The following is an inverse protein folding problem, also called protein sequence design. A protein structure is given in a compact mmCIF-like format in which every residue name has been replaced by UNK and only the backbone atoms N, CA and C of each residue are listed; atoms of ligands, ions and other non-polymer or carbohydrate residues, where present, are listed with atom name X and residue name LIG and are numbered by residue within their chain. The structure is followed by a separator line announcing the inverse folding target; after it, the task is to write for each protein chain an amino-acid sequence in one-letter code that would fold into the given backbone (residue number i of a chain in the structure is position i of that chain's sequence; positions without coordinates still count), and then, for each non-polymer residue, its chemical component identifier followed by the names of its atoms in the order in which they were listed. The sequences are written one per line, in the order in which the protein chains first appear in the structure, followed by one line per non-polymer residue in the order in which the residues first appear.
data_IF_783692891022
#
_entry.id   IF_783692891022
#
_cell.length_a   1.000
_cell.length_b   1.000
_cell.length_c   1.000
_cell.angle_alpha   90.00
_cell.angle_beta   90.00
_cell.angle_gamma   90.00
#
_symmetry.space_group_name_H-M   'P 1'
#
loop_
_entity.id
_entity.type
_entity.pdbx_description
1 polymer ?
#
# COMPACT_ATOMS: atom_id res chain seq x y z
N UNK A 1 35.22 27.81 15.13
CA UNK A 1 34.81 26.33 13.87
C UNK A 1 34.63 25.35 14.89
N UNK A 2 33.18 25.32 14.95
CA UNK A 2 32.86 23.95 15.92
C UNK A 2 32.35 22.69 15.24
N UNK A 3 33.27 21.90 15.32
CA UNK A 3 33.05 20.79 15.03
C UNK A 3 31.78 19.83 15.17
N UNK A 4 31.15 19.81 14.74
CA UNK A 4 29.39 19.19 15.09
C UNK A 4 29.77 17.94 14.96
N UNK A 5 29.51 16.89 15.89
CA UNK A 5 29.81 15.62 15.75
C UNK A 5 28.46 15.40 15.20
N UNK A 6 28.57 14.69 14.12
CA UNK A 6 27.34 13.95 13.19
C UNK A 6 26.98 12.53 14.18
N UNK A 7 26.23 13.16 15.09
CA UNK A 7 25.32 11.70 15.81
C UNK A 7 24.82 11.14 14.76
N UNK A 8 25.16 10.15 14.32
CA UNK A 8 24.97 9.17 13.43
C UNK A 8 23.63 8.33 13.97
N UNK A 9 23.13 8.48 14.47
CA UNK A 9 21.65 7.88 15.18
C UNK A 9 20.49 8.27 15.02
N UNK A 10 20.68 9.48 14.59
CA UNK A 10 19.07 10.37 14.17
C UNK A 10 18.82 9.92 12.66
N UNK A 11 17.41 10.33 12.46
CA UNK A 11 16.74 10.21 10.88
C UNK A 11 17.43 10.73 10.17
N UNK A 12 17.35 10.32 8.70
CA UNK A 12 18.29 10.45 7.60
C UNK A 12 17.97 11.72 7.13
N UNK A 13 18.55 12.59 6.79
CA UNK A 13 18.48 14.01 5.87
C UNK A 13 17.24 13.87 5.27
N UNK A 14 16.66 12.97 4.39
CA UNK A 14 15.72 13.07 3.80
C UNK A 14 14.30 12.63 4.15
N UNK A 15 14.36 12.14 5.33
CA UNK A 15 13.38 11.89 6.38
C UNK A 15 12.88 13.45 6.91
N UNK A 16 14.20 13.82 7.52
CA UNK A 16 13.73 15.12 7.73
C UNK A 16 13.67 16.17 6.90
N UNK A 17 13.53 16.09 5.95
CA UNK A 17 12.72 16.88 4.67
C UNK A 17 11.55 16.40 4.69
N UNK A 18 10.88 15.58 4.59
CA UNK A 18 9.35 14.94 4.29
C UNK A 18 9.05 15.56 5.38
N UNK A 19 9.44 15.27 6.72
CA UNK A 19 8.47 15.82 7.86
C UNK A 19 8.30 17.08 8.05
N UNK A 20 9.38 18.09 7.24
CA UNK A 20 8.83 19.43 7.13
C UNK A 20 8.37 19.70 5.79
N UNK A 21 7.98 18.88 4.66
CA UNK A 21 7.63 19.03 3.81
C UNK A 21 6.08 19.21 3.91
N UNK A 22 5.59 20.88 3.71
CA UNK A 22 3.91 20.67 3.35
C UNK A 22 3.35 21.15 1.69
N UNK A 23 4.30 20.88 0.90
CA UNK A 23 3.74 20.93 -0.02
C UNK A 23 2.70 19.54 -0.89
N UNK A 24 2.79 18.46 0.08
CA UNK A 24 1.59 17.84 -0.30
C UNK A 24 0.46 17.80 0.86
N UNK A 25 -0.90 17.93 0.77
CA UNK A 25 -2.15 18.16 1.87
C UNK A 25 -2.09 16.43 1.91
N UNK A 26 -1.19 15.81 3.14
CA UNK A 26 -1.60 14.93 4.11
C UNK A 26 -1.18 14.98 5.57
N UNK A 27 -2.65 14.67 5.70
CA UNK A 27 -2.92 14.60 7.17
C UNK A 27 -1.70 14.19 7.94
N UNK A 28 -1.06 14.83 9.12
CA UNK A 28 0.04 14.81 9.68
C UNK A 28 -0.15 13.12 11.05
N UNK A 29 -0.91 12.28 10.91
CA UNK A 29 -1.43 11.47 11.32
C UNK A 29 -0.86 10.76 10.58
N UNK A 30 -1.35 10.09 9.45
CA UNK A 30 -0.91 9.87 8.33
C UNK A 30 0.85 9.57 8.15
N UNK A 31 1.04 11.08 7.82
CA UNK A 31 2.55 11.27 7.32
C UNK A 31 3.34 10.55 8.92
N UNK A 32 2.79 10.67 10.19
CA UNK A 32 3.65 10.21 11.38
C UNK A 32 3.82 8.80 11.37
N UNK A 33 2.65 8.34 10.63
CA UNK A 33 2.85 6.47 10.65
C UNK A 33 3.71 6.27 9.22
N UNK A 34 4.08 7.33 8.77
CA UNK A 34 4.51 7.03 7.29
C UNK A 34 6.11 7.03 7.47
N UNK A 35 6.38 8.02 8.16
CA UNK A 35 7.63 7.90 8.42
C UNK A 35 8.44 7.24 9.54
N UNK A 36 7.05 6.78 10.56
CA UNK A 36 7.46 5.45 11.41
C UNK A 36 7.93 4.08 10.28
N UNK A 37 6.86 3.74 9.44
CA UNK A 37 7.46 2.94 8.69
C UNK A 37 8.53 2.76 8.17
N UNK A 38 9.35 4.11 7.15
CA UNK A 38 10.47 4.65 6.44
C UNK A 38 11.54 4.55 7.50
N UNK A 39 11.55 4.40 8.78
CA UNK A 39 12.33 4.39 9.82
C UNK A 39 12.88 2.32 10.72
N UNK A 40 12.09 1.99 9.65
CA UNK A 40 11.89 0.30 10.36
C UNK A 40 12.91 -0.12 9.78
N UNK A 41 14.28 -0.75 10.54
CA UNK A 41 15.24 -1.26 9.73
C UNK A 41 15.32 -2.70 9.43
N UNK A 42 14.49 -3.27 9.54
CA UNK A 42 13.94 -4.47 9.04
C UNK A 42 13.39 -4.69 7.18
N UNK A 43 13.03 -2.58 6.71
CA UNK A 43 13.45 -2.77 5.66
C UNK A 43 14.66 -2.59 4.63
N UNK A 44 15.33 -2.38 5.40
CA UNK A 44 17.33 -2.75 4.72
C UNK A 44 17.77 -4.12 4.36
N UNK A 45 17.19 -5.36 5.34
CA UNK A 45 17.53 -6.57 5.47
C UNK A 45 16.25 -7.32 4.11
N UNK A 46 15.02 -6.82 4.85
CA UNK A 46 13.64 -7.77 3.77
C UNK A 46 14.07 -7.15 2.57
N UNK A 47 13.72 -6.20 2.50
CA UNK A 47 13.46 -5.58 0.67
C UNK A 47 14.75 -6.21 -0.29
N UNK A 48 15.95 -6.47 -0.40
CA UNK A 48 16.59 -6.96 -1.45
C UNK A 48 16.17 -8.23 -1.59
N UNK A 49 16.26 -8.90 -0.51
CA UNK A 49 15.34 -10.33 -0.60
C UNK A 49 14.08 -10.48 -1.11
N UNK A 50 13.65 -9.72 -1.05
CA UNK A 50 11.66 -9.84 -1.39
C UNK A 50 11.81 -9.45 -2.53
N UNK A 51 12.64 -8.67 -3.16
CA UNK A 51 12.47 -7.85 -4.27
C UNK A 51 13.41 -9.08 -5.63
N UNK A 52 14.48 -9.51 -5.13
CA UNK A 52 14.55 -10.58 -5.83
C UNK A 52 13.85 -12.12 -6.09
N UNK A 53 13.01 -12.29 -5.14
CA UNK A 53 12.21 -13.13 -5.05
C UNK A 53 11.22 -12.97 -5.89
N UNK A 54 10.20 -11.96 -5.85
CA UNK A 54 9.75 -11.41 -6.41
C UNK A 54 9.93 -11.10 -8.27
N UNK A 55 11.23 -10.84 -8.40
CA UNK A 55 11.81 -10.35 -9.67
C UNK A 55 11.45 -11.86 -10.46
N UNK A 56 12.33 -13.12 -10.01
CA UNK A 56 12.07 -14.31 -10.21
C UNK A 56 10.77 -15.18 -10.49
N UNK A 57 9.86 -14.77 -9.88
CA UNK A 57 8.59 -14.68 -9.94
C UNK A 57 7.84 -14.30 -10.85
N UNK A 58 8.01 -13.02 -11.14
CA UNK A 58 7.13 -12.49 -12.16
C UNK A 58 7.92 -13.00 -13.29
N UNK A 59 8.99 -13.47 -13.90
CA UNK A 59 10.18 -13.94 -14.55
C UNK A 59 9.11 -15.14 -15.38
N UNK A 60 9.14 -15.83 -14.26
CA UNK A 60 8.04 -17.58 -14.12
C UNK A 60 6.94 -17.16 -14.79
N UNK A 61 6.23 -16.00 -13.98
CA UNK A 61 4.79 -16.00 -14.44
C UNK A 61 4.98 -15.35 -15.91
N UNK A 62 5.52 -14.68 -16.37
CA UNK A 62 5.77 -14.41 -17.59
C UNK A 62 6.02 -15.57 -18.54
N UNK A 63 7.03 -16.45 -18.11
CA UNK A 63 7.17 -17.38 -19.07
C UNK A 63 6.14 -18.60 -19.02
N UNK A 64 5.30 -18.32 -17.72
CA UNK A 64 4.36 -19.29 -18.06
C UNK A 64 3.07 -18.74 -18.91
N UNK A 65 2.60 -17.74 -18.90
CA UNK A 65 2.10 -16.79 -19.77
C UNK A 65 2.24 -16.96 -20.93
N UNK A 66 4.15 -17.44 -21.46
CA UNK A 66 3.96 -17.58 -22.77
C UNK A 66 3.60 -18.56 -23.35
N UNK A 67 3.07 -19.93 -22.64
CA UNK A 67 3.07 -21.26 -22.89
C UNK A 67 1.90 -21.10 -23.68
N UNK A 68 1.08 -21.59 -24.27
CA UNK A 68 -0.02 -21.84 -25.00
C UNK A 68 -1.24 -22.69 -23.80
N UNK A 69 -1.14 -22.75 -22.92
CA UNK A 69 -1.81 -22.73 -21.44
C UNK A 69 -3.30 -22.28 -21.72
N UNK A 70 -4.33 -22.85 -21.38
CA UNK A 70 -5.47 -22.40 -20.82
C UNK A 70 -5.67 -21.02 -19.75
N UNK A 71 -6.19 -20.11 -19.58
CA UNK A 71 -6.35 -18.99 -18.95
C UNK A 71 -6.95 -19.14 -17.28
N UNK A 72 -6.52 -19.62 -16.86
CA UNK A 72 -6.71 -19.32 -15.42
C UNK A 72 -6.82 -18.34 -14.30
N UNK A 73 -8.09 -18.35 -14.13
CA UNK A 73 -8.60 -17.35 -13.17
C UNK A 73 -8.27 -17.80 -11.22
N UNK A 74 -7.92 -16.78 -10.84
CA UNK A 74 -7.33 -17.62 -9.32
C UNK A 74 -7.43 -16.10 -8.23
N UNK A 75 -8.35 -15.34 -8.68
CA UNK A 75 -9.07 -14.16 -8.20
C UNK A 75 -8.82 -14.24 -6.67
N UNK A 76 -9.60 -15.06 -6.11
CA UNK A 76 -9.85 -15.29 -4.97
C UNK A 76 -8.83 -15.62 -4.00
N UNK A 77 -7.98 -16.40 -4.20
CA UNK A 77 -6.49 -17.27 -3.85
C UNK A 77 -5.42 -16.31 -3.99
N UNK A 78 -5.65 -15.28 -4.77
CA UNK A 78 -4.67 -14.44 -4.88
C UNK A 78 -4.92 -12.82 -3.52
N UNK A 79 -6.53 -13.08 -3.56
CA UNK A 79 -6.39 -11.77 -2.64
C UNK A 79 -6.43 -12.59 -1.16
N UNK A 80 -6.76 -13.80 -1.12
CA UNK A 80 -6.38 -14.12 -0.09
C UNK A 80 -5.32 -14.46 0.30
N UNK A 81 -3.81 -14.99 -0.37
CA UNK A 81 -2.47 -14.59 -0.11
C UNK A 81 -2.67 -13.14 0.11
N UNK A 82 -2.69 -12.49 -0.71
CA UNK A 82 -2.74 -10.71 -0.17
C UNK A 82 -2.84 -10.23 1.49
N UNK A 83 -4.03 -10.75 1.38
CA UNK A 83 -4.31 -10.25 3.23
C UNK A 83 -3.60 -11.28 4.34
N UNK A 84 -3.01 -12.49 3.74
CA UNK A 84 -2.54 -13.29 4.69
C UNK A 84 -1.04 -12.54 4.43
N UNK A 85 -0.73 -12.04 3.56
CA UNK A 85 0.81 -11.18 3.63
C UNK A 85 0.82 -9.91 4.66
N UNK A 86 -0.35 -9.28 4.30
CA UNK A 86 -0.36 -7.98 5.06
C UNK A 86 -0.87 -8.17 6.42
N UNK A 87 -1.15 -9.63 6.90
CA UNK A 87 -1.32 -9.60 8.15
C UNK A 87 -0.51 -10.04 8.94
N UNK A 88 0.61 -11.41 8.20
CA UNK A 88 1.96 -11.65 8.94
C UNK A 88 3.09 -10.67 8.71
N UNK A 89 3.40 -10.21 7.67
CA UNK A 89 4.61 -9.70 7.21
C UNK A 89 4.96 -7.70 6.98
N UNK A 90 3.53 -7.71 7.20
CA UNK A 90 3.46 -6.02 6.99
C UNK A 90 3.12 -5.47 8.68
N UNK A 91 3.87 -4.03 8.88
CA UNK A 91 3.79 -3.18 10.08
C UNK A 91 2.17 -2.53 9.90
N UNK A 92 1.92 -2.95 11.59
CA UNK A 92 0.87 -1.90 11.55
C UNK A 92 0.43 -0.56 11.14
N UNK A 93 1.42 -0.05 11.33
CA UNK A 93 1.45 1.42 10.42
C UNK A 93 0.92 1.64 8.82
N UNK A 94 1.56 0.46 8.27
CA UNK A 94 1.75 0.27 6.73
C UNK A 94 0.49 0.06 5.99
N UNK A 95 -0.07 -1.50 7.32
CA UNK A 95 -1.61 -1.33 7.00
C UNK A 95 -2.80 -0.83 7.09
N UNK A 96 -2.26 0.34 8.03
CA UNK A 96 -3.16 1.64 8.71
C UNK A 96 -3.27 2.34 7.21
N UNK A 97 -1.89 2.84 6.80
CA UNK A 97 -1.94 3.57 5.76
C UNK A 97 -2.54 2.79 3.82
N UNK A 98 -2.73 1.61 4.14
CA UNK A 98 -2.98 0.58 2.97
C UNK A 98 -4.88 0.83 3.45
N UNK A 99 -5.38 0.47 4.78
CA UNK A 99 -6.54 1.18 4.85
C UNK A 99 -7.08 1.97 4.47
N UNK A 100 -6.22 3.52 5.31
CA UNK A 100 -6.71 4.51 4.62
C UNK A 100 -6.82 4.95 3.13
N UNK A 101 -6.30 4.21 2.48
CA UNK A 101 -6.09 4.05 0.95
C UNK A 101 -7.47 4.12 0.56
N UNK A 102 -7.96 2.44 0.36
CA UNK A 102 -9.39 2.23 0.37
C UNK A 102 -10.43 2.94 0.69
N UNK A 103 -9.94 3.93 2.16
CA UNK A 103 -11.35 4.53 2.39
C UNK A 103 -11.01 5.85 1.45
N UNK A 104 -10.00 6.30 0.88
CA UNK A 104 -9.71 7.88 0.89
C UNK A 104 -9.90 7.53 -1.06
N UNK A 105 -10.06 6.48 -1.53
CA UNK A 105 -10.15 6.01 -2.82
C UNK A 105 -12.08 5.98 -2.80
N UNK A 106 -12.36 5.23 -1.75
CA UNK A 106 -13.93 4.96 -1.70
C UNK A 106 -14.82 7.23 -1.87
N UNK A 107 -13.75 7.50 -0.92
CA UNK A 107 -14.45 8.88 -1.08
C UNK A 107 -14.29 9.80 -2.27
N UNK A 108 -13.23 9.56 -2.71
CA UNK A 108 -13.21 10.05 -4.42
C UNK A 108 -13.77 9.90 -5.49
N UNK A 109 -14.46 8.28 -5.44
CA UNK A 109 -14.95 7.82 -5.99
C UNK A 109 -17.00 8.29 -5.80
N UNK A 110 -16.98 8.23 -5.07
CA UNK A 110 -18.37 9.38 -4.35
C UNK A 110 -18.57 10.37 -4.68
N UNK A 111 -17.21 10.98 -4.52
CA UNK A 111 -17.35 12.83 -4.38
C UNK A 111 -17.80 12.67 -6.10
N UNK A 112 -16.96 11.93 -6.94
CA UNK A 112 -17.14 12.15 -8.62
C UNK A 112 -18.41 11.27 -8.79
N UNK A 113 -18.98 10.79 -8.36
CA UNK A 113 -20.39 10.20 -8.87
C UNK A 113 -21.28 10.93 -8.01
N UNK A 114 -21.27 11.32 -7.25
CA UNK A 114 -22.52 13.05 -6.62
C UNK A 114 -22.12 13.94 -7.90
N UNK A 115 -21.01 14.29 -8.41
CA UNK A 115 -21.31 15.13 -9.03
C UNK A 115 -20.99 15.28 -10.59
N UNK A 116 -21.25 14.03 -11.10
CA UNK A 116 -21.63 13.75 -12.16
C UNK A 116 -22.99 13.63 -12.94
N UNK A 117 -23.76 14.10 -14.20
CA UNK A 117 -25.01 14.89 -14.32
C UNK A 117 -25.66 13.65 -14.87
N UNK A 118 -25.56 12.08 -14.49
CA UNK A 118 -26.11 11.36 -14.91
C UNK A 118 -26.00 10.13 -14.80
N UNK A 119 -25.62 9.89 -13.15
CA UNK A 119 -25.41 8.18 -12.08
C UNK A 119 -26.23 8.26 -11.28
N UNK A 120 -27.12 6.98 -12.13
CA UNK A 120 -27.69 6.22 -11.27
C UNK A 120 -26.56 5.24 -10.89
N UNK A 121 -25.78 5.58 -9.79
CA UNK A 121 -24.68 5.29 -9.54
C UNK A 121 -24.90 4.44 -7.86
N UNK A 122 -24.44 3.30 -7.57
CA UNK A 122 -24.84 3.13 -5.80
C UNK A 122 -23.45 3.40 -5.63
N UNK A 123 -23.75 4.10 -4.65
CA UNK A 123 -22.26 4.87 -3.76
C UNK A 123 -21.36 3.15 -3.49
N UNK A 124 -19.92 3.69 -3.68
CA UNK A 124 -18.66 2.80 -3.35
C UNK A 124 -18.91 2.68 -2.19
N UNK A 125 -19.52 1.28 -0.93
CA UNK A 125 -19.12 1.23 0.15
C UNK A 125 -18.08 0.39 0.76
N UNK A 126 -16.73 0.63 0.15
CA UNK A 126 -15.48 -0.11 0.28
C UNK A 126 -14.39 0.62 1.50
N UNK A 127 -15.04 0.54 2.94
CA UNK A 127 -14.37 0.83 3.82
C UNK A 127 -14.14 -0.35 5.33
N UNK A 128 -12.93 -0.62 4.68
CA UNK A 128 -12.58 -1.67 5.55
C UNK A 128 -11.61 -1.20 6.92
N UNK A 129 -12.22 -2.10 7.88
CA UNK A 129 -11.65 -1.45 9.27
C UNK A 129 -10.83 -2.65 9.51
N UNK A 130 -10.35 -3.63 8.79
CA UNK A 130 -9.33 -4.81 9.12
C UNK A 130 -8.60 -5.09 7.58
N UNK A 131 -7.63 -5.73 7.52
CA UNK A 131 -6.52 -6.56 6.83
C UNK A 131 -7.82 -7.77 6.05
N UNK A 132 -8.54 -8.15 7.17
CA UNK A 132 -9.76 -9.28 6.73
C UNK A 132 -10.41 -8.75 6.11
N UNK A 133 -11.07 -7.79 6.41
CA UNK A 133 -12.31 -7.01 5.22
C UNK A 133 -12.01 -7.14 3.95
N UNK A 134 -10.49 -6.72 3.64
CA UNK A 134 -10.33 -6.13 2.62
C UNK A 134 -10.30 -7.53 1.94
N UNK A 135 -10.77 -8.98 2.10
CA UNK A 135 -10.67 -10.37 1.34
C UNK A 135 -12.25 -10.01 0.66
N UNK A 136 -13.10 -9.39 0.89
CA UNK A 136 -14.44 -9.18 0.58
C UNK A 136 -14.39 -7.96 0.14
N UNK A 137 -13.95 -6.79 0.38
CA UNK A 137 -14.03 -5.37 0.37
C UNK A 137 -12.89 -5.57 -1.07
N UNK A 138 -13.32 -5.55 -1.67
CA UNK A 138 -12.12 -5.72 -3.07
C UNK A 138 -13.31 -5.14 -4.19
N UNK A 139 -12.62 -4.08 -5.20
CA UNK A 139 -12.86 -3.13 -6.32
C UNK A 139 -12.91 -4.07 -7.30
N UNK A 140 -13.07 -5.23 -7.39
CA UNK A 140 -13.31 -6.10 -8.64
C UNK A 140 -14.77 -6.31 -8.34
N UNK A 141 -15.46 -6.35 -7.17
CA UNK A 141 -17.08 -6.47 -7.47
C UNK A 141 -17.89 -5.35 -7.54
N UNK A 142 -16.92 -4.11 -7.54
CA UNK A 142 -17.51 -2.77 -8.05
C UNK A 142 -16.54 -2.46 -9.24
N UNK A 143 -16.11 -2.78 -10.10
CA UNK A 143 -15.74 -2.45 -12.11
C UNK A 143 -16.34 -3.74 -12.69
#
# INVERSE_FOLDING_TARGET
MSTDRHNSSGPSAYLKAIAKDNSLPIEQAALDLWLKDLQNPLRWGVRPLLQFIFAILLHITWLFKRLPLPQFSAHTRLQQLICWFCTHFVSKEANLLILRHYATESNVLNFLAANSPNSDFTPVQLYPKCVADMQHASFVEHD
#
